data_IF_715098081576
#
_entry.id   IF_715098081576
#
_cell.length_a   1.000
_cell.length_b   1.000
_cell.length_c   1.000
_cell.angle_alpha   90.00
_cell.angle_beta   90.00
_cell.angle_gamma   90.00
#
_symmetry.space_group_name_H-M   'P 1'
#
loop_
_entity.id
_entity.type
_entity.pdbx_description
1 polymer ?
#
# COMPACT_ATOMS: atom_id res chain seq x y z
N UNK A 1 10.49 8.21 -17.16
CA UNK A 1 10.30 8.16 -15.28
C UNK A 1 8.51 8.41 -14.96
N UNK A 2 7.94 6.93 -14.69
CA UNK A 2 6.96 6.94 -14.29
C UNK A 2 6.33 7.58 -12.81
N UNK A 3 5.13 7.49 -12.18
CA UNK A 3 5.11 7.66 -11.12
C UNK A 3 5.73 6.99 -10.08
N UNK A 4 6.57 6.09 -9.89
CA UNK A 4 6.98 4.67 -9.41
C UNK A 4 8.01 5.19 -8.22
N UNK A 5 8.11 4.18 -7.21
CA UNK A 5 8.92 4.39 -6.14
C UNK A 5 9.67 3.37 -5.94
N UNK A 6 11.04 3.85 -6.01
CA UNK A 6 12.10 3.01 -5.77
C UNK A 6 12.07 2.06 -4.57
N UNK A 7 11.93 1.42 -4.00
CA UNK A 7 12.32 0.52 -3.08
C UNK A 7 13.42 -0.43 -2.77
N UNK A 8 13.85 -0.65 -1.90
CA UNK A 8 15.34 -1.62 -1.56
C UNK A 8 15.44 -2.24 -3.00
N UNK A 9 14.57 -3.58 -3.28
CA UNK A 9 14.62 -4.58 -4.15
C UNK A 9 13.69 -4.09 -6.14
N UNK A 10 12.89 -3.43 -5.97
CA UNK A 10 11.65 -3.68 -6.90
C UNK A 10 11.20 -1.77 -6.39
N UNK A 11 10.61 -1.65 -7.90
CA UNK A 11 10.35 -0.14 -8.55
C UNK A 11 8.37 -0.38 -8.45
N UNK A 12 8.15 0.24 -7.66
CA UNK A 12 6.13 -0.10 -7.25
C UNK A 12 5.53 0.99 -7.35
N UNK A 13 4.10 1.34 -8.09
CA UNK A 13 3.33 1.98 -7.71
C UNK A 13 3.02 2.39 -6.22
N UNK A 14 2.64 3.86 -5.80
CA UNK A 14 2.73 4.29 -4.66
C UNK A 14 1.77 3.83 -4.04
N UNK A 15 0.43 3.25 -4.05
CA UNK A 15 0.07 2.36 -3.84
C UNK A 15 0.27 0.57 -3.12
N UNK A 16 0.77 0.41 -3.96
CA UNK A 16 1.50 -0.95 -3.41
C UNK A 16 2.82 -0.84 -2.61
N UNK A 17 3.52 0.36 -3.41
CA UNK A 17 4.35 0.43 -2.23
C UNK A 17 4.30 0.71 -0.74
N UNK A 18 3.11 1.57 -0.37
CA UNK A 18 2.15 1.94 0.62
C UNK A 18 1.70 0.52 1.41
N UNK A 19 0.93 -0.55 0.85
CA UNK A 19 0.51 -1.54 1.22
C UNK A 19 1.97 -2.62 1.57
N UNK A 20 2.99 -2.00 0.83
CA UNK A 20 4.46 -3.19 1.42
C UNK A 20 5.21 -2.66 2.72
N UNK A 21 5.18 -0.73 2.74
CA UNK A 21 5.28 -0.48 3.49
C UNK A 21 4.59 -0.60 5.36
N UNK A 22 3.28 -0.37 5.18
CA UNK A 22 2.57 -0.97 6.55
C UNK A 22 2.58 -2.64 6.89
N UNK A 23 3.04 -3.29 5.52
CA UNK A 23 3.23 -4.51 6.22
C UNK A 23 3.82 -4.92 7.21
N UNK A 24 4.96 -4.09 6.97
CA UNK A 24 6.07 -4.34 7.68
C UNK A 24 6.55 -3.34 9.10
N UNK A 25 5.58 -2.75 8.57
CA UNK A 25 5.17 -1.58 10.35
C UNK A 25 3.95 -2.41 11.04
N UNK A 26 3.21 -3.33 10.80
CA UNK A 26 2.14 -4.00 11.46
C UNK A 26 2.89 -5.26 11.63
N UNK A 27 4.51 -5.43 11.96
CA UNK A 27 4.94 -6.45 12.59
C UNK A 27 5.22 -6.70 14.01
N UNK A 28 3.56 -5.84 14.57
CA UNK A 28 3.95 -6.28 15.94
C UNK A 28 2.89 -7.46 16.24
N UNK A 29 3.25 -8.80 15.80
CA UNK A 29 2.85 -9.79 15.76
C UNK A 29 1.23 -10.41 15.69
N UNK A 30 0.56 -9.74 16.79
CA UNK A 30 -1.09 -10.08 16.96
C UNK A 30 -2.06 -10.14 15.99
N UNK A 31 -1.83 -8.94 14.57
CA UNK A 31 -2.73 -8.69 13.95
C UNK A 31 -2.37 -9.83 12.40
N UNK A 32 -1.07 -9.99 12.31
CA UNK A 32 -0.37 -10.84 11.40
C UNK A 32 -1.05 -12.68 11.89
N UNK A 33 -0.74 -12.83 13.16
CA UNK A 33 -1.50 -14.26 13.77
C UNK A 33 -2.89 -14.50 13.37
N UNK A 34 -3.71 -12.69 14.05
CA UNK A 34 -5.19 -12.71 13.60
C UNK A 34 -5.67 -13.21 12.16
N UNK A 35 -4.74 -12.66 11.12
CA UNK A 35 -4.89 -12.72 9.60
C UNK A 35 -4.35 -14.04 9.50
N UNK A 36 -3.67 -14.59 9.65
CA UNK A 36 -2.98 -16.00 9.54
C UNK A 36 -3.84 -17.07 9.97
N UNK A 37 -4.67 -16.81 11.23
CA UNK A 37 -5.16 -18.10 11.51
C UNK A 37 -6.90 -17.60 11.09
N UNK A 38 -7.33 -16.94 10.35
CA UNK A 38 -8.56 -16.94 9.67
C UNK A 38 -8.27 -17.09 8.43
N UNK A 39 -6.69 -16.99 7.69
CA UNK A 39 -6.55 -17.45 6.39
C UNK A 39 -6.59 -18.84 6.18
N UNK A 40 -6.29 -19.65 7.45
CA UNK A 40 -5.86 -20.81 7.58
C UNK A 40 -7.40 -21.26 7.54
N UNK A 41 -8.42 -20.90 8.77
CA UNK A 41 -9.90 -21.37 8.85
C UNK A 41 -10.30 -21.21 7.05
N UNK A 42 -10.22 -19.84 6.35
CA UNK A 42 -10.73 -20.19 5.10
C UNK A 42 -10.50 -21.17 4.12
N UNK A 43 -9.41 -21.17 4.34
CA UNK A 43 -8.59 -22.54 3.06
C UNK A 43 -8.25 -23.74 3.20
N UNK A 44 -8.91 -24.29 4.52
CA UNK A 44 -8.49 -25.43 5.22
C UNK A 44 -9.28 -26.65 3.72
N UNK A 45 -10.20 -26.47 3.26
CA UNK A 45 -10.36 -27.33 2.64
C UNK A 45 -9.31 -27.58 1.29
N UNK A 46 -8.66 -26.62 0.90
CA UNK A 46 -7.42 -26.19 0.08
C UNK A 46 -5.99 -26.24 0.71
N UNK A 47 -5.90 -26.66 1.61
CA UNK A 47 -4.47 -26.70 2.26
C UNK A 47 -4.17 -28.11 1.88
N UNK A 48 -2.63 -28.38 1.57
CA UNK A 48 -2.17 -29.68 0.93
C UNK A 48 -2.28 -30.23 2.49
N UNK A 49 -1.87 -31.57 2.87
CA UNK A 49 -1.47 -32.34 3.61
C UNK A 49 0.37 -32.55 4.11
N UNK A 50 0.42 -31.74 3.24
CA UNK A 50 2.58 -31.08 3.90
C UNK A 50 1.94 -29.65 4.42
N UNK A 51 2.35 -29.96 5.62
CA UNK A 51 2.42 -28.74 6.87
C UNK A 51 3.37 -27.53 6.11
N UNK A 52 4.45 -27.47 5.17
CA UNK A 52 5.75 -26.85 4.86
C UNK A 52 4.62 -25.98 3.89
N UNK A 53 4.13 -26.97 2.46
CA UNK A 53 3.61 -26.51 1.58
C UNK A 53 2.22 -25.38 1.93
N UNK A 54 1.31 -26.22 2.95
CA UNK A 54 0.54 -25.38 3.62
C UNK A 54 1.05 -24.09 4.21
N UNK A 55 1.93 -23.98 4.98
CA UNK A 55 2.36 -23.11 5.48
C UNK A 55 2.80 -21.78 4.74
N UNK A 56 3.27 -22.18 2.94
CA UNK A 56 3.73 -21.38 2.23
C UNK A 56 2.75 -20.76 1.54
N UNK A 57 1.75 -21.90 1.67
CA UNK A 57 0.34 -20.76 0.92
C UNK A 57 0.05 -20.00 1.66
N UNK A 58 -0.34 -20.24 3.02
CA UNK A 58 -0.92 -19.19 4.08
C UNK A 58 0.20 -18.02 4.14
N UNK A 59 1.53 -18.25 4.31
CA UNK A 59 2.39 -16.91 4.04
C UNK A 59 1.97 -15.84 2.61
N UNK A 60 2.03 -16.65 1.39
CA UNK A 60 1.31 -15.53 0.51
C UNK A 60 0.38 -15.22 0.46
N UNK A 61 -1.11 -16.07 0.63
CA UNK A 61 -2.39 -14.92 1.34
C UNK A 61 -2.30 -14.30 2.38
N UNK A 62 -1.35 -14.23 3.25
CA UNK A 62 -1.37 -13.26 4.12
C UNK A 62 -0.82 -11.73 3.64
N UNK A 63 0.43 -12.04 2.70
CA UNK A 63 1.09 -10.82 1.91
C UNK A 63 0.23 -10.75 1.06
N UNK A 64 -0.68 -11.53 0.50
CA UNK A 64 -1.56 -10.61 -0.55
C UNK A 64 -3.32 -10.14 0.26
N UNK A 65 -3.21 -10.78 1.07
CA UNK A 65 -4.35 -9.88 2.12
C UNK A 65 -3.90 -9.11 2.37
N UNK A 66 -2.66 -8.43 3.22
CA UNK A 66 -2.07 -7.20 3.67
C UNK A 66 -1.93 -6.34 2.74
N UNK A 67 -1.56 -6.37 1.53
CA UNK A 67 -1.25 -5.89 0.43
C UNK A 67 -2.29 -5.19 -0.07
N UNK A 68 -3.97 -5.91 -0.39
CA UNK A 68 -4.82 -5.71 -0.48
C UNK A 68 -5.75 -4.87 0.29
N UNK A 69 -5.45 -5.19 2.24
CA UNK A 69 -6.12 -4.16 2.97
C UNK A 69 -5.40 -2.85 2.96
N UNK A 70 -4.19 -2.75 2.67
CA UNK A 70 -3.25 -1.51 2.18
C UNK A 70 -3.02 -0.91 1.39
N UNK A 71 -4.34 -1.16 0.33
CA UNK A 71 -4.70 -0.58 -1.07
C UNK A 71 -5.47 0.28 -0.75
N UNK A 72 -6.72 -0.83 0.43
CA UNK A 72 -7.87 0.18 0.70
C UNK A 72 -7.71 0.57 1.27
N UNK A 73 -7.17 1.05 2.39
CA UNK A 73 -6.65 1.96 3.80
C UNK A 73 -6.10 2.88 2.86
N UNK A 74 -5.16 2.87 2.42
CA UNK A 74 -4.62 4.01 1.12
C UNK A 74 -5.41 5.00 0.76
N UNK A 75 -7.10 3.93 -0.28
CA UNK A 75 -7.50 4.71 -1.12
C UNK A 75 -8.28 5.69 0.29
N UNK A 76 -8.89 5.10 0.84
CA UNK A 76 -9.23 5.57 2.39
C UNK A 76 -8.70 7.18 2.71
N UNK A 77 -7.52 6.80 3.37
CA UNK A 77 -6.75 8.03 3.65
C UNK A 77 -6.52 9.17 3.24
N UNK A 78 -6.16 8.71 1.25
CA UNK A 78 -5.78 9.87 0.71
C UNK A 78 -7.28 10.44 0.29
N UNK A 79 -8.26 9.67 0.42
CA UNK A 79 -9.65 10.45 0.02
C UNK A 79 -9.97 11.30 1.52
N UNK A 80 -9.27 11.14 2.60
CA UNK A 80 -9.66 11.84 3.75
C UNK A 80 -8.55 13.30 3.98
N UNK A 81 -7.39 13.10 3.28
CA UNK A 81 -6.57 13.82 2.86
C UNK A 81 -6.95 14.74 2.09
N UNK A 82 -7.44 14.66 0.79
CA UNK A 82 -8.10 15.40 -0.36
C UNK A 82 -9.24 15.78 0.49
N UNK A 83 -10.15 15.93 0.98
CA UNK A 83 -11.34 16.51 1.79
C UNK A 83 -10.61 17.28 2.73
N UNK A 84 -9.76 16.88 3.17
CA UNK A 84 -9.03 18.24 4.03
C UNK A 84 -8.18 19.23 3.93
N UNK A 85 -8.19 18.85 2.18
CA UNK A 85 -7.27 19.72 1.57
C UNK A 85 -5.63 19.62 1.32
N UNK A 86 -4.94 18.66 2.08
CA UNK A 86 -3.81 18.18 2.29
C UNK A 86 -3.30 17.34 0.92
N UNK A 87 -4.15 16.73 0.40
CA UNK A 87 -3.09 16.13 -0.73
C UNK A 87 -4.24 16.33 -2.15
N UNK A 88 -3.71 16.38 -3.53
CA UNK A 88 -4.65 16.55 -4.72
C UNK A 88 -4.37 15.14 -5.60
N UNK A 89 -5.20 14.39 -5.68
CA UNK A 89 -5.01 12.87 -6.34
C UNK A 89 -5.19 13.43 -7.90
N UNK A 90 -4.50 12.85 -8.79
CA UNK A 90 -4.13 13.06 -10.06
C UNK A 90 -4.56 11.66 -10.86
N UNK A 91 -5.07 11.58 -11.83
CA UNK A 91 -5.55 10.14 -12.58
C UNK A 91 -5.27 9.97 -14.01
N UNK A 92 -4.62 11.50 -14.61
CA UNK A 92 -4.15 11.80 -15.46
C UNK A 92 -3.52 13.23 -15.73
N UNK A 93 -2.55 13.30 -16.86
CA UNK A 93 -1.97 14.35 -17.63
C UNK A 93 -1.69 15.76 -16.47
N UNK A 94 -1.99 15.87 -15.36
CA UNK A 94 -2.11 17.13 -14.62
C UNK A 94 -0.50 17.77 -14.13
N UNK A 95 0.46 16.96 -13.25
CA UNK A 95 1.58 17.31 -12.87
C UNK A 95 2.98 16.03 -13.24
N UNK A 96 2.72 15.68 -14.20
CA UNK A 96 4.19 14.99 -14.23
C UNK A 96 4.36 14.52 -15.90
N UNK A 97 5.61 15.11 -16.10
CA UNK A 97 6.17 14.92 -17.83
C UNK A 97 5.97 13.49 -18.55
N UNK A 98 4.63 13.03 -17.71
CA UNK A 98 4.19 11.39 -18.15
C UNK A 98 3.16 11.38 -19.24
N UNK A 99 3.61 11.61 -20.87
CA UNK A 99 2.51 10.83 -21.59
C UNK A 99 1.82 9.24 -20.82
N UNK A 100 0.43 9.13 -21.56
CA UNK A 100 0.58 8.26 -21.09
C UNK A 100 0.67 7.30 -22.31
N UNK A 101 1.53 6.76 -22.16
CA UNK A 101 2.29 5.57 -23.53
C UNK A 101 1.63 3.63 -22.87
N UNK A 102 0.41 3.69 -22.60
CA UNK A 102 -0.20 2.47 -22.89
C UNK A 102 -0.11 1.56 -21.77
N UNK A 103 -0.99 1.62 -20.29
CA UNK A 103 -0.94 1.39 -19.43
C UNK A 103 -1.68 1.01 -17.76
N UNK A 104 -2.78 1.37 -18.37
CA UNK A 104 -3.54 1.80 -16.87
C UNK A 104 -3.32 3.02 -15.61
N UNK A 105 -4.54 3.44 -15.47
CA UNK A 105 -4.44 4.72 -14.55
C UNK A 105 -3.89 4.67 -13.40
N UNK A 106 -2.66 4.95 -12.73
CA UNK A 106 -1.73 4.98 -11.78
C UNK A 106 -2.56 5.97 -11.79
N UNK A 107 -2.18 6.20 -10.11
CA UNK A 107 -2.74 7.24 -8.78
C UNK A 107 -1.25 8.20 -8.79
N UNK A 108 -1.36 9.51 -9.09
CA UNK A 108 -0.68 10.58 -8.80
C UNK A 108 -1.44 11.40 -7.35
N UNK A 109 -0.76 11.80 -6.40
CA UNK A 109 -1.09 12.20 -5.00
C UNK A 109 -0.02 13.59 -5.02
N UNK A 110 -0.10 15.03 -5.01
CA UNK A 110 0.76 15.88 -4.97
C UNK A 110 -0.05 16.38 -3.46
N UNK A 111 0.94 16.94 -3.00
CA UNK A 111 0.88 17.59 -1.54
C UNK A 111 0.84 18.73 -1.46
N UNK A 112 -0.31 19.30 -0.71
CA UNK A 112 -0.19 21.12 -0.72
C UNK A 112 1.28 21.88 -0.28
N UNK A 113 1.27 22.63 -0.45
CA UNK A 113 2.82 23.39 -0.69
C UNK A 113 3.07 23.73 1.18
N UNK A 114 2.58 23.95 1.73
CA UNK A 114 2.26 24.29 3.41
C UNK A 114 2.36 23.13 4.30
N UNK A 115 1.84 21.50 3.73
CA UNK A 115 1.69 20.69 4.28
C UNK A 115 3.37 20.17 3.80
N UNK A 116 4.02 20.43 2.60
CA UNK A 116 4.98 19.52 2.38
C UNK A 116 6.08 20.76 2.88
N UNK A 117 6.26 22.00 3.11
CA UNK A 117 6.96 22.96 3.80
C UNK A 117 7.11 22.51 5.26
N UNK A 118 6.07 22.15 6.28
CA UNK A 118 5.66 22.01 7.62
C UNK A 118 6.44 20.45 7.59
N UNK A 119 6.20 19.29 6.90
CA UNK A 119 6.67 18.12 6.70
C UNK A 119 8.33 18.04 6.66
N UNK A 120 8.73 18.95 5.74
CA UNK A 120 10.24 19.34 5.51
C UNK A 120 10.91 19.55 6.96
N UNK A 121 10.23 21.02 7.63
CA UNK A 121 10.85 21.42 8.32
C UNK A 121 10.79 20.36 9.46
N UNK A 122 10.32 19.06 9.88
CA UNK A 122 10.13 18.55 11.42
C UNK A 122 9.22 19.24 12.32
N UNK A 123 8.66 20.29 11.66
CA UNK A 123 7.72 20.53 12.55
C UNK A 123 6.54 19.63 13.08
N UNK A 124 6.28 18.84 14.13
CA UNK A 124 6.02 18.08 14.86
C UNK A 124 4.06 19.28 14.66
N UNK A 125 2.75 18.60 13.47
CA UNK A 125 1.76 18.97 14.18
C UNK A 125 1.27 18.55 15.19
N UNK A 126 1.51 19.16 16.08
CA UNK A 126 1.00 19.15 18.09
C UNK A 126 -0.46 19.42 17.62
#
# INVERSE_FOLDING_TARGET
MGPFIEDETEVLPLRAWVGKRLSRLSGRSQRRKKIEQRLREELADRLPDDLFEAQRIIDAAVEEHVRATGADNFSRVVTELERAGYVARYYEGYRTNHANRGGSRNLVCVLDADVSAALRRRDMLV
#
